data_IF_560079173041
#
_entry.id   IF_560079173041
#
_cell.length_a   1.000
_cell.length_b   1.000
_cell.length_c   1.000
_cell.angle_alpha   90.00
_cell.angle_beta   90.00
_cell.angle_gamma   90.00
#
_symmetry.space_group_name_H-M   'P 1'
#
loop_
_entity.id
_entity.type
_entity.pdbx_description
1 polymer ?
#
# COMPACT_ATOMS: atom_id res chain seq x y z
N UNK A 1 34.89 14.59 -41.14
CA UNK A 1 34.00 15.69 -41.02
C UNK A 1 33.27 15.65 -39.51
N UNK A 2 32.75 16.83 -38.52
CA UNK A 2 32.16 16.43 -37.39
C UNK A 2 32.47 15.68 -36.23
N UNK A 3 33.35 16.00 -34.84
CA UNK A 3 33.27 17.40 -34.02
C UNK A 3 32.08 17.69 -34.38
N UNK A 4 31.44 18.06 -32.92
CA UNK A 4 30.37 18.70 -32.13
C UNK A 4 29.32 17.84 -31.84
N UNK A 5 28.80 17.67 -30.51
CA UNK A 5 27.80 17.29 -29.65
C UNK A 5 27.90 17.04 -28.38
N UNK A 6 29.02 17.76 -27.50
CA UNK A 6 29.34 18.14 -26.26
C UNK A 6 29.89 19.52 -25.76
N UNK A 7 28.57 20.27 -25.83
CA UNK A 7 27.91 21.00 -24.78
C UNK A 7 27.26 21.19 -23.98
N UNK A 8 25.63 20.86 -24.37
CA UNK A 8 24.79 21.06 -23.69
C UNK A 8 24.51 19.67 -22.60
N UNK A 9 25.25 19.00 -22.21
CA UNK A 9 24.47 18.27 -21.13
C UNK A 9 25.63 18.80 -19.68
N UNK A 10 26.36 20.03 -19.39
CA UNK A 10 26.78 20.08 -18.70
C UNK A 10 26.42 21.74 -17.40
N UNK A 11 25.08 22.21 -18.26
CA UNK A 11 24.74 23.35 -17.92
C UNK A 11 23.23 22.80 -16.63
N UNK A 12 22.92 22.03 -16.51
CA UNK A 12 21.53 21.18 -15.68
C UNK A 12 22.02 21.27 -14.50
N UNK A 13 23.31 20.82 -14.22
CA UNK A 13 23.64 19.81 -12.54
C UNK A 13 24.01 21.33 -12.04
N UNK A 14 24.33 22.56 -12.30
CA UNK A 14 25.02 23.80 -11.35
C UNK A 14 24.01 24.53 -10.83
N UNK A 15 22.56 24.36 -11.54
CA UNK A 15 21.26 25.17 -11.63
C UNK A 15 20.58 24.22 -10.23
N UNK A 16 20.91 22.86 -9.66
CA UNK A 16 20.45 22.44 -8.65
C UNK A 16 21.12 22.71 -7.43
N UNK A 17 22.47 23.08 -7.44
CA UNK A 17 22.86 23.11 -6.25
C UNK A 17 22.60 24.32 -5.62
N UNK A 18 22.23 25.49 -6.29
CA UNK A 18 21.77 26.85 -5.54
C UNK A 18 20.59 26.74 -4.86
N UNK A 19 19.47 25.86 -5.21
CA UNK A 19 18.57 25.52 -4.10
C UNK A 19 18.60 24.62 -3.27
N UNK A 20 19.74 23.79 -2.77
CA UNK A 20 19.59 22.94 -2.00
C UNK A 20 21.03 23.89 -0.85
N UNK A 21 21.42 24.60 -1.49
CA UNK A 21 22.36 25.50 -0.40
C UNK A 21 21.77 26.27 1.02
N UNK A 22 20.29 26.56 0.92
CA UNK A 22 19.49 27.67 1.55
C UNK A 22 18.74 26.97 2.41
N UNK A 23 18.94 25.54 2.82
CA UNK A 23 18.16 24.64 3.64
C UNK A 23 18.48 24.15 4.77
N UNK A 24 19.92 23.47 4.30
CA UNK A 24 21.16 23.03 4.92
C UNK A 24 22.35 23.17 4.74
N UNK A 25 23.15 23.61 5.75
CA UNK A 25 24.86 24.27 5.53
C UNK A 25 25.53 22.55 5.40
N UNK A 26 25.28 21.60 6.14
CA UNK A 26 26.06 20.57 6.39
C UNK A 26 25.42 19.29 5.25
N UNK A 27 26.23 18.51 4.99
CA UNK A 27 25.87 16.80 5.17
C UNK A 27 24.42 16.23 5.81
N UNK A 28 25.61 16.70 7.02
CA UNK A 28 25.25 15.47 8.40
C UNK A 28 23.19 16.49 8.78
N UNK A 29 23.01 17.95 8.46
CA UNK A 29 21.75 18.43 8.67
C UNK A 29 21.21 18.42 7.13
N UNK A 30 21.83 18.06 6.00
CA UNK A 30 20.69 17.72 5.07
C UNK A 30 20.33 16.17 4.86
N UNK A 31 20.96 15.11 5.65
CA UNK A 31 20.45 13.65 6.19
C UNK A 31 19.36 14.13 7.18
N UNK A 32 19.31 14.80 8.19
CA UNK A 32 18.67 14.84 8.79
C UNK A 32 17.31 15.14 8.72
N UNK A 33 16.94 16.64 7.95
CA UNK A 33 16.10 16.91 7.74
C UNK A 33 15.69 16.35 6.51
N UNK A 34 16.46 15.09 5.53
CA UNK A 34 15.62 14.06 4.65
C UNK A 34 15.06 13.06 5.49
N UNK A 35 15.30 13.10 6.29
CA UNK A 35 14.55 11.95 7.26
C UNK A 35 13.21 12.34 8.17
N UNK A 36 13.76 13.49 8.76
CA UNK A 36 12.77 14.17 9.16
C UNK A 36 11.24 14.34 8.30
N UNK A 37 11.38 14.94 6.98
CA UNK A 37 10.78 14.84 5.89
C UNK A 37 9.78 13.72 5.31
N UNK A 38 10.77 12.93 5.46
CA UNK A 38 10.32 11.09 4.75
C UNK A 38 9.42 11.24 6.52
N UNK A 39 10.01 11.21 7.46
CA UNK A 39 8.96 10.75 8.75
C UNK A 39 7.91 11.68 8.88
N UNK A 40 7.27 13.02 8.51
CA UNK A 40 6.64 13.64 8.17
C UNK A 40 5.40 13.31 7.04
N UNK A 41 5.94 12.63 6.02
CA UNK A 41 5.30 12.57 4.94
C UNK A 41 4.60 11.38 5.34
N UNK A 42 5.35 10.20 6.09
CA UNK A 42 4.89 8.81 6.49
C UNK A 42 3.28 9.19 7.64
N UNK A 43 3.82 10.29 8.74
CA UNK A 43 2.84 10.80 9.20
C UNK A 43 1.33 11.34 8.96
N UNK A 44 1.33 12.32 7.41
CA UNK A 44 0.89 12.78 7.24
C UNK A 44 -0.30 11.50 5.89
N UNK A 45 0.60 10.84 5.60
CA UNK A 45 0.31 9.92 5.08
C UNK A 45 -0.47 8.77 6.07
N UNK A 46 -0.11 8.58 6.88
CA UNK A 46 -1.03 7.66 8.38
C UNK A 46 -2.08 8.62 8.48
N UNK A 47 -2.32 9.70 8.45
CA UNK A 47 -3.36 10.29 8.92
C UNK A 47 -4.52 10.14 7.78
N UNK A 48 -4.08 10.14 6.13
CA UNK A 48 -5.06 10.51 5.19
C UNK A 48 -5.46 8.70 5.29
N UNK A 49 -6.97 8.46 5.90
CA UNK A 49 -7.53 7.50 5.88
C UNK A 49 -8.04 7.53 4.03
N UNK A 50 -7.72 6.47 3.79
CA UNK A 50 -7.69 5.70 2.42
C UNK A 50 -9.54 6.07 1.87
N UNK A 51 -9.73 6.71 1.10
CA UNK A 51 -11.63 6.36 1.04
C UNK A 51 -12.07 5.30 0.27
N UNK A 52 -11.99 4.40 0.97
CA UNK A 52 -13.04 3.06 0.45
C UNK A 52 -14.20 3.54 -0.70
N UNK A 53 -14.12 2.92 -1.72
CA UNK A 53 -15.54 2.47 -2.38
C UNK A 53 -16.24 1.36 -2.20
N UNK A 54 -17.57 1.73 -3.01
CA UNK A 54 -18.61 0.44 -2.66
C UNK A 54 -17.55 -0.88 -3.04
N UNK A 55 -18.56 -1.83 -2.50
CA UNK A 55 -17.66 -3.46 -2.72
C UNK A 55 -18.63 -3.50 -4.06
N UNK A 56 -17.28 -3.68 -4.54
CA UNK A 56 -17.32 -4.57 -6.59
C UNK A 56 -17.29 -6.17 -5.80
N UNK A 57 -18.37 -6.42 -6.64
CA UNK A 57 -19.06 -8.03 -7.22
C UNK A 57 -18.88 -8.27 -8.38
N UNK A 58 -17.84 -9.15 -8.82
CA UNK A 58 -18.14 -9.17 -10.29
C UNK A 58 -19.32 -10.55 -10.68
N UNK A 59 -20.26 -10.51 -10.85
CA UNK A 59 -20.87 -11.74 -11.08
C UNK A 59 -20.43 -12.22 -12.33
N UNK A 60 -19.75 -13.46 -12.15
CA UNK A 60 -19.48 -14.61 -13.16
C UNK A 60 -20.37 -15.52 -13.00
N UNK A 61 -20.76 -16.02 -14.05
CA UNK A 61 -22.10 -17.59 -14.46
C UNK A 61 -21.83 -18.65 -13.37
N UNK A 62 -21.05 -18.63 -12.76
CA UNK A 62 -20.81 -19.62 -11.66
C UNK A 62 -19.93 -18.99 -10.45
N UNK A 63 -20.59 -18.47 -9.25
CA UNK A 63 -19.80 -18.08 -8.24
C UNK A 63 -19.08 -16.93 -8.39
N UNK A 64 -18.93 -15.98 -7.81
CA UNK A 64 -18.39 -14.67 -7.43
C UNK A 64 -16.59 -14.68 -7.13
N UNK A 65 -16.21 -15.60 -7.73
CA UNK A 65 -14.71 -15.64 -7.48
C UNK A 65 -13.49 -14.98 -8.76
N UNK A 66 -13.19 -13.77 -7.50
CA UNK A 66 -12.21 -12.85 -8.29
C UNK A 66 -10.75 -13.35 -8.17
N UNK A 67 -9.60 -13.17 -8.96
CA UNK A 67 -8.23 -13.32 -8.70
C UNK A 67 -8.27 -12.41 -8.43
N UNK A 68 -7.09 -11.88 -7.38
CA UNK A 68 -6.33 -10.76 -7.40
C UNK A 68 -5.88 -10.13 -8.49
N UNK A 69 -5.42 -10.21 -9.45
CA UNK A 69 -4.70 -9.63 -10.37
C UNK A 69 -6.30 -8.98 -11.44
N UNK A 70 -7.21 -10.31 -11.34
CA UNK A 70 -8.73 -9.25 -11.89
C UNK A 70 -8.64 -8.56 -10.66
N UNK A 71 -9.18 -8.51 -9.49
CA UNK A 71 -9.42 -7.40 -9.01
C UNK A 71 -8.52 -5.75 -9.07
N UNK A 72 -6.92 -6.14 -9.32
CA UNK A 72 -6.06 -5.43 -9.57
C UNK A 72 -6.23 -4.31 -11.10
N UNK A 73 -6.87 -5.19 -12.15
CA UNK A 73 -7.36 -4.61 -13.12
C UNK A 73 -8.31 -4.18 -13.46
N UNK A 74 -9.40 -4.72 -12.71
CA UNK A 74 -10.79 -4.21 -12.55
C UNK A 74 -10.30 -2.67 -11.79
N UNK A 75 -9.85 -2.28 -10.48
CA UNK A 75 -10.08 -0.96 -9.98
C UNK A 75 -9.06 0.40 -10.67
N UNK A 76 -8.10 -0.32 -11.84
CA UNK A 76 -7.40 0.27 -12.80
C UNK A 76 -7.72 0.60 -13.41
N UNK A 77 -8.59 0.01 -14.13
CA UNK A 77 -9.90 0.41 -15.69
C UNK A 77 -10.43 1.47 -15.31
N UNK A 78 -11.24 1.51 -13.52
CA UNK A 78 -11.93 2.45 -13.28
C UNK A 78 -11.20 3.90 -12.21
N UNK A 79 -9.87 3.94 -13.01
CA UNK A 79 -8.90 5.05 -12.20
C UNK A 79 -8.80 5.06 -10.40
N UNK A 80 -9.02 3.76 -10.26
CA UNK A 80 -9.03 3.81 -8.82
C UNK A 80 -7.49 2.52 -8.28
N UNK A 81 -7.59 1.80 -7.13
CA UNK A 81 -6.66 1.48 -7.00
C UNK A 81 -7.29 -0.06 -5.70
N UNK A 82 -6.41 -1.07 -5.86
CA UNK A 82 -6.84 -1.77 -4.74
C UNK A 82 -5.77 -1.30 -3.07
N UNK A 83 -6.65 -1.49 -2.15
CA UNK A 83 -5.98 -1.26 -1.31
C UNK A 83 -4.42 -1.93 -0.91
N UNK A 84 -3.43 -1.31 -0.13
CA UNK A 84 -2.59 -1.93 0.31
C UNK A 84 -2.57 -2.62 1.62
N UNK A 85 -2.01 -3.84 1.77
CA UNK A 85 -2.46 -4.91 3.13
C UNK A 85 -2.25 -3.46 4.63
N UNK A 86 -1.42 -2.25 4.62
CA UNK A 86 -1.31 -1.05 5.36
C UNK A 86 -3.11 -0.57 5.60
N UNK A 87 -3.14 -0.62 3.99
CA UNK A 87 -4.27 -0.06 4.22
C UNK A 87 -6.25 -0.79 4.70
N UNK A 88 -5.72 -1.62 4.34
CA UNK A 88 -6.87 -2.88 4.98
C UNK A 88 -6.96 -2.81 6.44
N UNK A 89 -5.51 -2.90 6.83
CA UNK A 89 -4.95 -2.67 8.51
C UNK A 89 -6.27 -1.23 9.01
N UNK A 90 -5.48 -0.12 8.34
CA UNK A 90 -6.27 0.75 9.02
C UNK A 90 -8.17 0.70 8.54
N UNK A 91 -8.26 0.29 7.67
CA UNK A 91 -9.99 -0.16 7.53
C UNK A 91 -10.15 -0.99 8.76
N UNK A 92 -9.46 -2.42 9.27
CA UNK A 92 -9.60 -3.27 10.38
C UNK A 92 -9.86 -1.88 11.47
N UNK A 93 -8.73 -1.69 11.38
CA UNK A 93 -8.62 -0.70 12.63
C UNK A 93 -9.87 0.33 12.85
N UNK A 94 -10.61 0.91 12.09
CA UNK A 94 -11.82 1.64 11.94
C UNK A 94 -13.17 0.98 12.33
N UNK A 95 -12.62 -0.48 12.21
CA UNK A 95 -13.82 -1.46 12.80
C UNK A 95 -13.81 -1.58 13.98
N UNK A 96 -12.83 -1.61 14.49
CA UNK A 96 -12.58 -2.08 16.22
C UNK A 96 -11.25 -2.72 16.19
N UNK A 97 -10.63 -3.25 15.17
CA UNK A 97 -9.00 -3.73 15.65
C UNK A 97 -8.08 -2.85 16.37
N UNK A 98 -7.58 -3.73 16.86
CA UNK A 98 -6.14 -3.31 17.93
C UNK A 98 -5.70 -2.39 16.96
N UNK A 99 -5.12 -2.36 15.30
CA UNK A 99 -4.42 -2.29 14.68
C UNK A 99 -3.37 -2.20 13.92
N UNK A 100 -2.20 -1.04 13.90
CA UNK A 100 -0.48 -1.34 13.41
C UNK A 100 0.05 -0.86 14.46
N UNK A 101 1.10 -1.90 15.02
CA UNK A 101 2.24 -1.24 15.42
C UNK A 101 3.52 -1.46 14.31
N UNK A 102 4.19 -0.15 14.53
CA UNK A 102 6.02 -0.40 13.55
C UNK A 102 6.93 -0.96 14.66
N UNK A 103 6.20 -1.68 15.44
CA UNK A 103 7.42 -2.50 16.09
C UNK A 103 6.53 -3.37 17.31
N UNK A 104 7.64 -4.65 17.25
CA UNK A 104 7.17 -5.79 17.94
C UNK A 104 6.44 -5.59 19.34
N UNK A 105 5.04 -6.50 19.08
CA UNK A 105 4.32 -6.15 20.22
C UNK A 105 3.71 -7.22 20.04
N UNK A 106 3.45 -7.52 22.03
CA UNK A 106 2.24 -9.11 22.20
C UNK A 106 0.95 -9.04 21.88
N UNK A 107 0.74 -9.92 21.19
CA UNK A 107 -0.89 -10.04 20.52
C UNK A 107 -0.63 -9.87 18.75
N UNK A 108 0.47 -8.80 18.55
CA UNK A 108 0.78 -8.34 17.28
C UNK A 108 1.67 -9.33 16.13
N UNK A 109 1.17 -9.49 15.41
CA UNK A 109 1.41 -10.44 13.90
C UNK A 109 2.45 -9.67 12.88
N UNK A 110 3.61 -9.53 12.40
CA UNK A 110 4.63 -9.43 11.41
C UNK A 110 4.08 -9.46 10.18
N UNK A 111 3.32 -8.39 9.62
CA UNK A 111 3.23 -8.15 7.94
C UNK A 111 3.99 -7.87 7.22
N UNK A 112 4.64 -8.49 6.34
CA UNK A 112 5.96 -7.96 5.34
C UNK A 112 5.57 -8.35 4.14
N UNK A 113 4.97 -6.70 3.13
CA UNK A 113 3.97 -7.09 2.11
C UNK A 113 4.84 -5.96 0.87
N UNK A 114 5.21 -6.73 0.23
CA UNK A 114 5.51 -5.43 -1.11
C UNK A 114 4.35 -5.10 -2.10
N UNK A 115 4.07 -3.95 -2.22
CA UNK A 115 3.48 -2.75 -2.68
C UNK A 115 3.50 -3.13 -4.19
N UNK A 116 2.41 -2.51 -5.42
CA UNK A 116 2.47 -2.65 -6.43
C UNK A 116 4.44 -1.48 -7.23
N UNK A 117 4.22 -0.56 -6.42
CA UNK A 117 5.69 0.29 -6.57
C UNK A 117 6.66 -0.32 -6.17
N UNK A 118 6.78 -1.33 -5.65
CA UNK A 118 8.03 -2.39 -5.58
C UNK A 118 7.94 -1.83 -4.06
N UNK A 119 8.20 -1.33 -3.23
CA UNK A 119 8.14 -0.76 -2.15
C UNK A 119 7.94 -2.13 -0.77
N UNK A 120 8.58 -2.16 -0.26
CA UNK A 120 8.24 -3.15 0.91
C UNK A 120 7.77 -2.63 2.30
N UNK A 121 6.66 -2.90 2.62
CA UNK A 121 6.04 -2.30 3.91
C UNK A 121 5.67 -3.42 4.84
N UNK A 122 6.85 -2.88 6.21
CA UNK A 122 7.10 -4.03 7.11
C UNK A 122 6.11 -3.24 8.47
N UNK A 123 5.15 -4.05 9.12
CA UNK A 123 4.63 -3.78 10.04
C UNK A 123 4.19 -4.71 11.09
N UNK A 124 3.44 -4.62 12.37
CA UNK A 124 2.78 -5.38 12.96
C UNK A 124 0.88 -4.92 13.18
N UNK A 125 0.53 -6.01 13.00
CA UNK A 125 -1.07 -6.07 12.86
C UNK A 125 -1.56 -6.70 13.73
N UNK A 126 -2.84 -6.11 15.08
CA UNK A 126 -3.79 -7.36 15.81
C UNK A 126 -4.87 -7.34 15.32
N UNK A 127 -5.27 -8.14 14.93
CA UNK A 127 -7.10 -8.07 14.51
C UNK A 127 -8.09 -7.85 16.04
N UNK A 128 -7.57 -8.02 17.06
CA UNK A 128 -8.53 -8.21 18.19
C UNK A 128 -9.28 -6.75 18.51
N UNK A 129 -10.98 -6.84 18.60
CA UNK A 129 -11.83 -5.83 18.41
C UNK A 129 -12.45 -6.11 17.12
N UNK A 130 -11.70 -6.23 16.24
CA UNK A 130 -12.53 -6.17 14.96
C UNK A 130 -13.98 -6.57 14.85
N UNK A 131 -14.83 -5.69 14.42
CA UNK A 131 -16.30 -5.96 14.08
C UNK A 131 -16.61 -6.17 12.85
N UNK A 132 -16.51 -7.00 11.85
CA UNK A 132 -17.05 -7.07 10.79
C UNK A 132 -18.21 -6.51 10.50
N UNK A 133 -18.64 -5.44 9.55
CA UNK A 133 -19.75 -4.65 9.62
C UNK A 133 -20.92 -5.77 8.76
N UNK A 134 -20.62 -7.13 8.48
CA UNK A 134 -21.15 -7.59 7.40
C UNK A 134 -21.39 -8.87 7.44
N UNK A 135 -22.25 -9.82 8.02
CA UNK A 135 -22.39 -10.87 8.16
C UNK A 135 -22.26 -11.79 6.30
N UNK A 136 -22.21 -11.09 5.75
CA UNK A 136 -22.22 -11.51 3.81
C UNK A 136 -20.80 -11.50 3.40
N UNK A 137 -20.37 -10.87 4.04
CA UNK A 137 -18.68 -10.26 3.19
C UNK A 137 -17.62 -10.91 3.75
N UNK A 138 -16.91 -11.72 2.09
CA UNK A 138 -16.43 -12.88 1.83
C UNK A 138 -14.94 -11.76 1.84
N UNK A 139 -13.59 -12.19 2.39
CA UNK A 139 -12.22 -11.68 1.72
C UNK A 139 -11.85 -10.56 1.66
N UNK A 140 -11.22 -9.35 1.71
CA UNK A 140 -11.04 -8.21 0.41
C UNK A 140 -9.76 -8.28 0.44
N UNK A 141 -9.67 -8.05 -0.84
CA UNK A 141 -8.44 -8.66 -1.64
C UNK A 141 -7.94 -6.95 -1.35
N UNK A 142 -6.33 -7.11 -1.08
CA UNK A 142 -5.15 -6.00 -1.21
C UNK A 142 -4.43 -5.70 -2.62
N UNK A 143 -3.61 -5.12 -2.97
CA UNK A 143 -2.80 -4.77 -4.11
C UNK A 143 -1.29 -5.57 -3.25
N UNK A 144 -1.18 -5.53 -2.30
CA UNK A 144 0.16 -5.96 -1.82
C UNK A 144 0.28 -7.43 -2.23
N UNK A 145 1.67 -8.06 -1.73
CA UNK A 145 2.14 -9.85 -2.11
C UNK A 145 2.81 -9.87 -1.11
N UNK A 146 3.06 -10.84 -0.73
CA UNK A 146 4.05 -11.38 0.15
C UNK A 146 5.42 -10.77 -0.27
N UNK A 147 6.08 -10.43 0.59
CA UNK A 147 7.48 -10.03 0.61
C UNK A 147 8.59 -10.80 0.10
N UNK A 148 8.62 -11.97 1.15
CA UNK A 148 9.60 -13.33 0.03
C UNK A 148 8.74 -14.76 -0.61
N UNK A 149 7.64 -14.10 -0.98
CA UNK A 149 6.86 -15.01 -2.27
C UNK A 149 6.21 -14.69 -2.89
N UNK A 150 6.23 -13.96 -4.13
CA UNK A 150 5.30 -13.19 -4.88
C UNK A 150 4.51 -14.19 -5.31
N UNK A 151 4.30 -15.40 -5.01
CA UNK A 151 2.77 -16.17 -5.30
C UNK A 151 1.43 -15.99 -4.30
N UNK A 152 1.95 -15.28 -3.08
CA UNK A 152 0.97 -15.58 -2.52
C UNK A 152 0.55 -13.56 -2.30
N UNK A 153 -0.69 -13.20 -2.33
CA UNK A 153 -1.60 -11.61 -2.15
C UNK A 153 -1.83 -11.39 -0.61
N UNK A 154 -1.56 -10.59 0.06
CA UNK A 154 -2.38 -10.49 0.91
C UNK A 154 -4.53 -10.18 0.67
N UNK A 155 -5.01 -9.85 1.68
CA UNK A 155 -6.29 -9.95 1.87
C UNK A 155 -7.01 -9.63 3.62
N UNK A 156 -8.08 -9.12 3.85
CA UNK A 156 -8.44 -8.54 5.46
C UNK A 156 -9.64 -10.56 5.40
N UNK A 157 -9.29 -11.11 5.70
CA UNK A 157 -10.72 -12.19 6.01
C UNK A 157 -11.43 -11.60 6.86
N UNK A 158 -12.61 -12.73 7.11
CA UNK A 158 -13.93 -11.84 8.33
C UNK A 158 -13.74 -11.86 9.43
N UNK A 159 -12.64 -12.47 9.91
CA UNK A 159 -11.98 -12.50 11.19
C UNK A 159 -11.32 -10.65 11.45
N UNK A 160 -11.33 -10.41 10.47
CA UNK A 160 -9.99 -8.99 10.51
C UNK A 160 -8.78 -9.43 11.01
N UNK A 161 -7.91 -10.96 10.10
CA UNK A 161 -6.71 -11.03 9.83
C UNK A 161 -6.70 -10.69 8.82
N UNK A 162 -4.82 -10.13 8.69
CA UNK A 162 -4.57 -10.04 7.26
C UNK A 162 -3.77 -11.48 6.89
N UNK A 163 -4.72 -12.33 6.24
CA UNK A 163 -4.20 -13.68 5.47
C UNK A 163 -3.38 -13.34 4.26
N UNK A 164 -3.03 -14.16 3.98
CA UNK A 164 -2.32 -14.84 2.34
C UNK A 164 -3.12 -15.73 1.68
N UNK A 165 -3.32 -15.50 0.22
CA UNK A 165 -3.97 -16.86 -0.34
C UNK A 165 -2.51 -16.71 -2.10
N UNK A 166 -2.56 -18.11 -2.54
CA UNK A 166 -2.60 -17.74 -3.49
C UNK A 166 -2.66 -17.17 -4.84
N UNK A 167 -2.43 -16.06 -5.24
CA UNK A 167 -2.73 -15.31 -6.50
C UNK A 167 -3.89 -15.65 -7.34
N UNK A 168 -3.05 -17.00 -7.80
CA UNK A 168 -3.99 -17.52 -8.71
C UNK A 168 -5.13 -17.94 -8.56
N UNK A 169 -5.44 -18.43 -7.33
CA UNK A 169 -6.64 -19.23 -7.22
C UNK A 169 -7.82 -17.99 -6.68
N UNK A 170 -8.70 -18.85 -7.49
CA UNK A 170 -9.94 -17.94 -7.07
C UNK A 170 -10.48 -18.31 -6.15
N UNK A 171 -11.17 -17.60 -5.20
CA UNK A 171 -11.74 -17.96 -3.91
C UNK A 171 -12.81 -16.74 -4.19
N UNK A 172 -13.71 -17.20 -3.34
CA UNK A 172 -15.38 -16.61 -3.49
C UNK A 172 -14.89 -14.82 -2.71
N UNK A 173 -14.41 -14.48 -3.38
CA UNK A 173 -13.79 -13.12 -2.97
C UNK A 173 -14.52 -11.94 -3.17
N UNK A 174 -15.29 -10.70 -1.94
CA UNK A 174 -15.52 -9.75 -2.98
C UNK A 174 -13.81 -8.69 -2.44
N UNK A 175 -14.06 -7.17 -3.32
CA UNK A 175 -13.21 -6.37 -3.27
C UNK A 175 -13.66 -5.04 -3.16
N UNK A 176 -12.67 -4.22 -2.16
CA UNK A 176 -12.91 -2.79 -2.54
C UNK A 176 -11.86 -2.33 -3.13
N UNK A 177 -12.18 -1.53 -4.26
CA UNK A 177 -11.47 -0.06 -4.69
C UNK A 177 -11.17 1.01 -4.04
N UNK A 178 -9.85 1.50 -3.55
CA UNK A 178 -9.39 2.52 -3.11
C UNK A 178 -9.41 3.96 -3.95
N UNK A 179 -9.92 4.92 -4.28
CA UNK A 179 -9.86 6.32 -4.75
C UNK A 179 -8.44 7.05 -4.04
N UNK A 180 -7.50 6.72 -4.94
CA UNK A 180 -6.14 7.96 -4.35
C UNK A 180 -6.29 8.83 -5.46
N UNK A 181 -6.91 9.83 -4.26
CA UNK A 181 -6.79 11.54 -4.98
C UNK A 181 -5.19 12.09 -5.45
N UNK A 182 -4.83 11.97 -6.98
CA UNK A 182 -3.65 12.54 -7.29
C UNK A 182 -3.32 13.45 -6.73
#
# INVERSE_FOLDING_TARGET
MSKRLLPILVVSLASLNVYASNVCNTLSECQNLRASVEQRIRQLMAGQVAKFGTIVKIESDNALYVRQTEAIKYCKENAMSLPTARELARLATSLGAAGISETPREGYHLISAKNTDGVIDIFYFNPTGYSNPSETESFLWSSSIRSDNSRFGYGLSKSGQLEYHPYDVSAPEAFKCVLRLR
#
